data_IF_961879240688
#
_entry.id   IF_961879240688
#
_cell.length_a   1.000
_cell.length_b   1.000
_cell.length_c   1.000
_cell.angle_alpha   90.00
_cell.angle_beta   90.00
_cell.angle_gamma   90.00
#
_symmetry.space_group_name_H-M   'P 1'
#
loop_
_entity.id
_entity.type
_entity.pdbx_description
1 polymer ?
#
# COMPACT_ATOMS: atom_id res chain seq x y z
N UNK A 1 3.71 20.29 -10.51
CA UNK A 1 4.96 20.06 -10.28
C UNK A 1 5.16 18.19 -9.71
N UNK A 2 5.93 18.02 -9.66
CA UNK A 2 6.50 16.24 -8.89
C UNK A 2 6.19 16.26 -7.46
N UNK A 3 6.46 17.61 -6.73
CA UNK A 3 6.58 17.02 -5.60
C UNK A 3 5.29 17.22 -4.89
N UNK A 4 4.32 17.87 -5.75
CA UNK A 4 2.66 17.91 -5.30
C UNK A 4 2.11 16.92 -5.38
N UNK A 5 2.34 15.69 -6.58
CA UNK A 5 2.23 14.86 -7.09
C UNK A 5 2.40 13.32 -6.30
N UNK A 6 4.02 13.85 -5.88
CA UNK A 6 4.39 12.33 -4.70
C UNK A 6 3.85 12.70 -3.12
N UNK A 7 3.01 13.38 -2.76
CA UNK A 7 2.39 13.97 -1.71
C UNK A 7 0.83 12.90 -1.35
N UNK A 8 0.94 12.14 -0.74
CA UNK A 8 0.24 11.05 -0.43
C UNK A 8 -1.68 11.09 -0.64
N UNK A 9 -1.72 12.31 0.01
CA UNK A 9 -3.06 12.93 -0.25
C UNK A 9 -3.47 13.03 -2.01
N UNK A 10 -2.45 13.43 -2.84
CA UNK A 10 -2.57 13.79 -3.93
C UNK A 10 -2.51 12.24 -5.30
N UNK A 11 -1.43 11.45 -4.18
CA UNK A 11 -0.53 10.34 -5.39
C UNK A 11 -1.64 9.59 -5.80
N UNK A 12 -2.06 8.63 -4.08
CA UNK A 12 -3.61 7.69 -4.58
C UNK A 12 -5.10 8.17 -5.30
N UNK A 13 -5.59 8.98 -5.17
CA UNK A 13 -6.28 9.24 -6.73
C UNK A 13 -6.01 9.50 -7.61
N UNK A 14 -4.58 10.00 -7.98
CA UNK A 14 -4.47 9.82 -9.26
C UNK A 14 -4.08 8.51 -9.70
N UNK A 15 -3.44 7.65 -9.01
CA UNK A 15 -3.01 6.65 -9.03
C UNK A 15 -4.42 5.55 -9.38
N UNK A 16 -5.18 6.06 -8.72
CA UNK A 16 -6.45 5.18 -8.96
C UNK A 16 -7.07 5.98 -10.83
N UNK A 17 -7.63 6.90 -10.57
CA UNK A 17 -8.02 8.07 -12.30
C UNK A 17 -7.00 7.27 -12.91
N UNK A 18 -5.63 7.18 -13.08
CA UNK A 18 -4.83 6.37 -14.10
C UNK A 18 -5.52 5.32 -13.94
N UNK A 19 -4.73 4.39 -13.21
CA UNK A 19 -5.25 2.50 -13.62
C UNK A 19 -7.07 2.58 -14.46
N UNK A 20 -7.91 3.13 -13.89
CA UNK A 20 -9.45 3.04 -14.22
C UNK A 20 -9.27 3.45 -15.44
N UNK A 21 -8.25 5.04 -16.11
CA UNK A 21 -8.58 5.24 -17.20
C UNK A 21 -7.84 4.50 -18.46
N UNK A 22 -6.92 4.02 -17.52
CA UNK A 22 -5.75 2.90 -18.87
C UNK A 22 -6.70 2.00 -19.12
N UNK A 23 -7.78 0.84 -18.25
CA UNK A 23 -8.32 -0.24 -18.19
C UNK A 23 -9.93 0.44 -19.65
N UNK A 24 -9.85 2.13 -19.24
CA UNK A 24 -10.99 2.00 -19.82
C UNK A 24 -10.83 3.01 -21.81
N UNK A 25 -9.54 2.67 -21.66
CA UNK A 25 -9.39 3.07 -22.87
C UNK A 25 -8.90 1.91 -23.42
N UNK A 26 -7.75 0.48 -22.97
CA UNK A 26 -8.09 -0.57 -23.36
C UNK A 26 -9.05 -1.31 -23.88
N UNK A 27 -10.23 -1.36 -22.92
CA UNK A 27 -11.54 -1.59 -23.57
C UNK A 27 -11.95 -1.06 -24.76
N UNK A 28 -12.15 0.45 -24.80
CA UNK A 28 -12.59 0.73 -26.01
C UNK A 28 -12.00 0.74 -27.49
N UNK A 29 -10.43 0.37 -27.10
CA UNK A 29 -9.34 -0.09 -28.22
C UNK A 29 -9.58 -1.50 -28.52
N UNK A 30 -10.17 -2.18 -27.77
CA UNK A 30 -10.21 -3.64 -28.14
C UNK A 30 -12.00 -4.56 -27.44
N UNK A 31 -12.58 -3.76 -28.49
CA UNK A 31 -14.03 -4.57 -28.10
C UNK A 31 -14.26 -6.32 -27.74
N UNK A 32 -14.79 -6.22 -26.21
CA UNK A 32 -15.00 -7.58 -25.81
C UNK A 32 -14.10 -7.78 -25.02
N UNK A 33 -13.03 -7.00 -24.96
CA UNK A 33 -12.03 -7.09 -23.81
C UNK A 33 -12.36 -7.39 -22.24
N UNK A 34 -12.83 -8.17 -21.29
CA UNK A 34 -13.12 -7.90 -20.34
C UNK A 34 -11.99 -9.49 -19.61
N UNK A 35 -11.40 -8.41 -18.16
CA UNK A 35 -10.63 -9.11 -17.51
C UNK A 35 -11.28 -10.28 -16.84
N UNK A 36 -10.48 -11.51 -16.97
CA UNK A 36 -11.14 -12.73 -16.41
C UNK A 36 -10.92 -12.62 -14.45
N UNK A 37 -9.83 -11.89 -14.32
CA UNK A 37 -9.53 -11.54 -12.91
C UNK A 37 -9.04 -10.39 -12.77
N UNK A 38 -9.05 -9.58 -11.51
CA UNK A 38 -8.55 -8.50 -10.61
C UNK A 38 -7.68 -8.25 -9.71
N UNK A 39 -6.64 -7.80 -9.77
CA UNK A 39 -5.86 -8.18 -8.04
C UNK A 39 -5.55 -6.55 -8.47
N UNK A 40 -5.12 -5.73 -6.83
CA UNK A 40 -4.73 -4.89 -6.90
C UNK A 40 -3.43 -4.88 -5.85
N UNK A 41 -2.53 -4.61 -5.86
CA UNK A 41 -1.42 -3.82 -4.52
C UNK A 41 -1.88 -2.98 -3.80
N UNK A 42 -2.23 -2.83 -2.19
CA UNK A 42 -1.73 -2.03 -1.16
C UNK A 42 -3.21 -0.97 -2.03
N UNK A 43 -3.17 0.71 -2.25
CA UNK A 43 -3.99 1.08 -3.11
C UNK A 43 -4.86 0.73 -4.70
N UNK A 44 -3.72 -0.22 -5.16
CA UNK A 44 -4.11 -0.86 -6.52
C UNK A 44 -6.13 -1.60 -5.75
N UNK A 45 -6.07 -2.29 -4.92
CA UNK A 45 -7.10 -2.44 -4.48
C UNK A 45 -8.42 -2.20 -4.76
N UNK A 46 -8.19 -0.53 -4.31
CA UNK A 46 -9.44 0.09 -4.91
C UNK A 46 -9.57 0.39 -6.25
N UNK A 47 -8.77 0.35 -7.38
CA UNK A 47 -8.61 -0.04 -8.71
C UNK A 47 -9.21 -1.05 -8.98
N UNK A 48 -8.71 -2.35 -8.57
CA UNK A 48 -9.31 -3.44 -9.21
C UNK A 48 -10.75 -3.68 -8.26
N UNK A 49 -11.25 -3.15 -7.44
CA UNK A 49 -12.85 -3.20 -7.24
C UNK A 49 -13.39 -2.15 -7.94
N UNK A 50 -12.78 -1.34 -8.76
CA UNK A 50 -13.64 -0.77 -10.05
C UNK A 50 -13.53 -1.30 -10.96
N UNK A 51 -12.44 -2.49 -11.27
CA UNK A 51 -12.60 -2.93 -12.46
C UNK A 51 -13.13 -3.76 -12.07
N UNK A 52 -13.60 -4.59 -11.09
CA UNK A 52 -14.67 -5.75 -10.85
C UNK A 52 -15.87 -5.18 -10.68
N UNK A 53 -16.66 -3.89 -10.96
CA UNK A 53 -17.58 -3.34 -10.99
C UNK A 53 -18.15 -3.50 -9.28
N UNK A 54 -17.71 -3.90 -8.35
CA UNK A 54 -17.62 -4.03 -6.96
C UNK A 54 -17.96 -2.82 -6.13
N UNK A 55 -17.44 -2.00 -6.91
CA UNK A 55 -17.39 -0.50 -6.64
C UNK A 55 -17.31 0.65 -7.07
N UNK A 56 -18.39 1.46 -7.16
CA UNK A 56 -18.47 2.53 -8.46
C UNK A 56 -17.31 3.74 -8.45
N UNK A 57 -17.17 4.27 -9.34
CA UNK A 57 -15.79 5.02 -9.93
C UNK A 57 -16.10 6.32 -8.80
N UNK A 58 -17.02 6.93 -9.42
CA UNK A 58 -17.08 8.38 -8.46
C UNK A 58 -16.70 8.29 -6.77
N UNK A 59 -17.37 6.74 -6.25
CA UNK A 59 -17.49 6.37 -4.92
C UNK A 59 -15.66 6.37 -3.72
N UNK A 60 -15.28 5.89 -5.22
CA UNK A 60 -14.21 4.95 -4.87
C UNK A 60 -12.82 5.85 -5.00
N UNK A 61 -13.22 6.79 -5.83
CA UNK A 61 -12.48 8.45 -6.43
C UNK A 61 -12.17 8.64 -4.30
N UNK A 62 -13.74 9.42 -3.82
CA UNK A 62 -14.05 9.45 -2.72
C UNK A 62 -13.26 9.15 -2.16
N UNK A 63 -13.05 7.72 -1.42
CA UNK A 63 -12.86 7.13 -0.62
C UNK A 63 -11.75 6.77 -0.90
N UNK A 64 -10.56 6.83 -1.72
CA UNK A 64 -9.19 6.86 -2.30
C UNK A 64 -8.53 7.75 -1.62
N UNK A 65 -9.00 9.71 -1.96
CA UNK A 65 -9.11 10.52 -1.28
C UNK A 65 -8.97 10.69 0.44
N UNK A 66 -10.07 9.98 0.75
CA UNK A 66 -10.54 10.04 2.30
C UNK A 66 -9.29 9.15 2.79
N UNK A 67 -8.59 7.86 2.09
CA UNK A 67 -7.74 7.12 2.66
C UNK A 67 -6.42 7.66 2.59
N UNK A 68 -6.02 8.60 1.42
CA UNK A 68 -4.93 9.46 1.20
C UNK A 68 -4.89 10.94 2.17
N UNK A 69 -5.39 11.48 2.97
CA UNK A 69 -5.87 11.96 3.57
C UNK A 69 -5.70 11.64 5.31
N UNK A 70 -6.09 10.78 5.55
CA UNK A 70 -6.12 9.82 6.51
C UNK A 70 -4.14 9.48 6.76
N UNK A 71 -3.92 8.52 5.75
CA UNK A 71 -2.37 8.14 5.93
C UNK A 71 -1.60 9.14 6.17
N UNK A 72 -1.71 10.36 5.35
CA UNK A 72 -1.06 11.73 5.75
C UNK A 72 -1.56 12.27 6.94
N UNK A 73 -1.96 12.34 7.70
CA UNK A 73 -2.27 12.95 8.66
C UNK A 73 -2.09 11.58 10.04
N UNK A 74 -1.93 10.80 9.45
CA UNK A 74 -1.58 9.18 10.41
C UNK A 74 -0.08 9.39 10.58
N UNK A 75 0.50 9.69 9.18
CA UNK A 75 2.39 10.35 8.84
C UNK A 75 2.50 11.79 10.03
N UNK A 76 1.77 12.60 9.62
CA UNK A 76 2.12 13.45 10.79
C UNK A 76 2.13 13.95 12.16
N UNK A 77 1.14 12.72 12.58
CA UNK A 77 1.02 12.17 14.31
C UNK A 77 2.23 11.25 14.07
N UNK A 78 2.53 10.58 13.59
CA UNK A 78 3.55 9.10 13.53
C UNK A 78 4.19 8.97 12.92
N UNK A 79 5.37 9.78 12.52
CA UNK A 79 6.37 10.26 11.59
C UNK A 79 6.92 8.52 11.21
N UNK A 80 7.24 8.34 10.28
CA UNK A 80 8.09 7.10 9.80
C UNK A 80 8.11 6.89 8.48
N UNK A 81 8.40 5.75 7.39
CA UNK A 81 8.93 5.43 6.57
C UNK A 81 8.84 4.06 5.94
N UNK A 82 9.00 3.74 4.68
CA UNK A 82 9.40 2.25 4.63
C UNK A 82 10.89 2.37 3.40
N UNK A 83 10.82 1.14 3.43
CA UNK A 83 12.35 0.82 2.78
C UNK A 83 12.35 -0.68 1.98
N UNK A 84 12.57 -0.97 0.85
CA UNK A 84 12.79 -2.11 -0.04
C UNK A 84 14.25 -2.64 0.34
N UNK A 85 14.21 -4.19 0.62
CA UNK A 85 15.12 -5.21 1.06
C UNK A 85 14.75 -5.62 0.11
N UNK A 86 16.68 -6.06 -0.58
CA UNK A 86 16.53 -7.21 -2.05
C UNK A 86 17.68 -7.94 -1.50
N UNK A 87 17.26 -9.39 -1.42
CA UNK A 87 18.38 -10.92 -1.53
C UNK A 87 18.18 -11.04 -0.60
N UNK A 88 17.28 -11.40 0.88
CA UNK A 88 16.61 -11.42 2.06
C UNK A 88 15.55 -12.48 1.71
N UNK A 89 15.35 -13.20 2.73
CA UNK A 89 14.52 -14.42 2.47
C UNK A 89 13.39 -13.55 3.70
N UNK A 90 11.87 -13.35 3.72
CA UNK A 90 11.21 -12.73 4.84
C UNK A 90 11.23 -14.07 6.68
N UNK A 91 11.69 -14.42 6.64
CA UNK A 91 11.76 -15.29 8.03
C UNK A 91 13.48 -14.64 8.66
N UNK A 92 13.95 -14.76 7.86
CA UNK A 92 15.59 -13.61 8.59
C UNK A 92 15.37 -11.94 8.25
N UNK A 93 14.31 -11.56 7.88
CA UNK A 93 14.05 -10.04 7.46
C UNK A 93 12.81 -10.18 8.81
N UNK A 94 12.09 -10.76 9.25
CA UNK A 94 11.59 -10.50 10.53
C UNK A 94 12.45 -10.50 11.69
N UNK A 95 12.94 -11.67 11.94
CA UNK A 95 13.73 -11.69 13.01
C UNK A 95 14.95 -10.36 12.75
N UNK A 96 15.40 -9.59 11.89
CA UNK A 96 16.09 -8.24 12.34
C UNK A 96 15.20 -7.23 12.18
N UNK A 97 13.94 -7.22 11.98
CA UNK A 97 12.63 -6.23 12.16
C UNK A 97 12.49 -6.21 13.40
N UNK A 98 12.14 -7.31 14.23
CA UNK A 98 12.15 -7.74 15.83
C UNK A 98 13.32 -7.14 16.37
N UNK A 99 14.55 -7.44 16.10
CA UNK A 99 15.84 -6.82 16.50
C UNK A 99 16.25 -5.48 16.74
N UNK A 100 15.62 -4.94 15.40
CA UNK A 100 15.63 -3.36 14.81
C UNK A 100 14.73 -2.61 15.95
N UNK A 101 13.50 -3.34 16.50
CA UNK A 101 12.56 -2.56 16.90
C UNK A 101 12.87 -2.16 18.32
N UNK A 102 12.31 -1.23 19.00
CA UNK A 102 12.39 -0.98 20.70
C UNK A 102 11.25 -0.86 20.89
N UNK A 103 10.77 -0.58 22.09
CA UNK A 103 9.61 -0.06 22.86
C UNK A 103 8.93 1.01 22.65
N UNK A 104 9.42 2.02 21.87
CA UNK A 104 9.09 3.39 21.32
C UNK A 104 9.36 3.62 19.67
N UNK A 105 10.47 2.56 18.98
CA UNK A 105 10.35 2.79 17.74
C UNK A 105 10.38 1.43 17.29
N UNK A 106 9.26 1.29 16.04
CA UNK A 106 8.80 -0.33 15.65
C UNK A 106 9.32 -0.02 14.10
N UNK A 107 9.08 -1.55 13.68
CA UNK A 107 9.96 -1.49 12.27
C UNK A 107 8.95 -3.23 11.98
N UNK A 108 8.55 -3.71 10.69
CA UNK A 108 8.31 -4.64 10.54
C UNK A 108 7.85 -5.31 9.03
N UNK A 109 7.93 -6.17 8.53
CA UNK A 109 7.72 -6.51 7.05
C UNK A 109 6.27 -6.06 6.65
N UNK A 110 6.06 -4.78 5.49
CA UNK A 110 5.22 -4.29 5.02
C UNK A 110 4.46 -5.16 4.03
N UNK A 111 5.81 -5.39 2.95
CA UNK A 111 4.30 -6.16 1.67
C UNK A 111 5.56 -6.91 1.54
N UNK A 112 5.27 -8.24 1.07
CA UNK A 112 6.27 -9.79 0.32
C UNK A 112 5.99 -9.04 -1.61
N UNK A 113 6.86 -8.70 -1.74
CA UNK A 113 6.18 -8.08 -3.56
C UNK A 113 6.70 -9.25 -3.96
N UNK A 114 7.42 -10.00 -4.45
CA UNK A 114 8.26 -11.61 -4.56
C UNK A 114 9.08 -11.73 -4.09
N UNK A 115 9.60 -13.10 -4.23
CA UNK A 115 10.82 -13.63 -3.83
C UNK A 115 12.03 -12.85 -3.46
N UNK A 116 12.94 -12.68 -2.71
CA UNK A 116 13.72 -11.70 -2.07
C UNK A 116 13.76 -10.32 -2.49
N UNK A 117 12.15 -9.57 -2.87
CA UNK A 117 12.37 -8.43 -2.86
C UNK A 117 11.08 -8.31 -1.73
N UNK A 118 11.21 -7.45 -0.86
CA UNK A 118 10.46 -7.35 0.66
C UNK A 118 10.34 -6.16 0.94
N UNK A 119 9.40 -5.50 1.19
CA UNK A 119 9.23 -3.95 1.89
C UNK A 119 9.29 -3.90 3.42
N UNK A 120 9.76 -3.19 4.04
CA UNK A 120 9.68 -2.92 5.78
C UNK A 120 9.03 -1.11 5.37
N UNK A 121 8.50 -1.46 7.06
CA UNK A 121 7.81 -0.12 7.23
C UNK A 121 7.49 -0.13 8.69
N UNK A 122 7.96 1.80 9.33
CA UNK A 122 8.47 2.12 10.63
C UNK A 122 8.59 3.04 11.46
N UNK A 123 8.82 3.43 12.50
CA UNK A 123 9.91 4.68 12.62
C UNK A 123 11.19 4.79 11.85
N UNK A 124 11.99 6.27 11.48
CA UNK A 124 12.95 6.12 10.83
C UNK A 124 13.79 5.27 11.35
N UNK A 125 14.32 5.77 12.63
CA UNK A 125 15.21 4.97 13.44
C UNK A 125 15.56 3.48 13.23
N UNK A 126 14.19 2.90 13.20
CA UNK A 126 14.31 1.74 13.56
C UNK A 126 14.57 0.70 11.95
N UNK A 127 13.93 1.54 10.87
CA UNK A 127 14.14 1.47 9.33
C UNK A 127 15.48 1.71 9.16
N UNK A 128 16.60 2.44 9.38
CA UNK A 128 17.91 2.41 9.35
C UNK A 128 18.78 1.64 10.51
N UNK A 129 18.19 0.89 11.60
CA UNK A 129 18.66 -0.10 12.31
C UNK A 129 18.60 -1.25 11.26
N UNK A 130 17.48 -1.91 10.84
CA UNK A 130 16.88 -3.04 10.37
C UNK A 130 17.83 -2.68 8.76
N UNK A 131 18.13 -1.87 7.80
CA UNK A 131 18.49 -1.47 6.89
C UNK A 131 20.08 -2.00 7.03
N UNK A 132 20.47 -1.49 8.16
CA UNK A 132 21.88 -1.98 8.19
C UNK A 132 22.15 -3.62 8.18
N UNK A 133 21.82 -3.74 9.33
CA UNK A 133 21.41 -5.01 9.79
C UNK A 133 21.02 -5.87 8.70
N UNK A 134 19.69 -5.74 7.88
CA UNK A 134 19.82 -6.26 6.42
C UNK A 134 20.96 -6.51 5.44
N UNK A 135 22.03 -5.21 5.48
CA UNK A 135 23.52 -5.29 4.57
C UNK A 135 23.75 -6.40 5.28
N UNK A 136 24.42 -5.88 6.77
CA UNK A 136 25.26 -6.84 7.45
C UNK A 136 24.84 -8.84 7.14
N UNK A 137 23.45 -9.04 7.06
CA UNK A 137 22.68 -10.41 6.69
C UNK A 137 23.02 -10.89 5.39
N UNK A 138 23.64 -9.99 4.15
CA UNK A 138 23.99 -10.25 2.97
C UNK A 138 22.95 -9.85 1.91
N UNK A 139 21.27 -8.98 2.55
CA UNK A 139 21.27 -7.94 1.56
C UNK A 139 21.76 -7.20 -0.07
N UNK A 140 21.14 -7.56 -0.91
CA UNK A 140 21.67 -7.47 -2.16
C UNK A 140 22.00 -5.40 -2.34
N UNK A 141 20.30 -5.17 -1.90
CA UNK A 141 20.47 -3.74 -1.74
C UNK A 141 19.30 -3.41 -0.47
N UNK A 142 19.53 -2.32 -0.01
CA UNK A 142 18.27 -1.61 0.69
C UNK A 142 17.95 -0.15 0.05
N UNK A 143 17.05 0.08 -0.05
CA UNK A 143 16.71 1.31 -0.91
C UNK A 143 15.13 2.21 0.11
N UNK A 144 15.83 3.28 0.10
CA UNK A 144 14.23 4.29 0.93
C UNK A 144 13.54 4.14 0.03
N UNK A 145 11.97 4.20 -0.26
CA UNK A 145 11.25 4.28 -0.96
C UNK A 145 10.67 5.87 -0.44
N UNK A 146 10.39 6.25 -1.88
CA UNK A 146 9.83 7.76 -2.12
C UNK A 146 8.52 7.56 -1.52
N UNK A 147 7.97 7.53 -0.10
CA UNK A 147 7.01 7.72 0.44
C UNK A 147 7.05 8.40 1.76
N UNK A 148 6.33 9.54 2.18
CA UNK A 148 6.45 10.09 3.22
C UNK A 148 5.87 9.24 4.83
N UNK A 149 4.86 8.27 4.51
CA UNK A 149 4.30 7.66 5.47
C UNK A 149 5.15 5.52 5.65
N UNK A 150 4.90 5.72 7.05
CA UNK A 150 4.87 3.99 6.92
C UNK A 150 3.78 3.59 6.86
N UNK A 151 3.58 3.31 5.74
CA UNK A 151 2.58 2.40 5.23
C UNK A 151 2.14 1.16 6.13
N UNK A 152 1.02 0.29 5.94
CA UNK A 152 1.07 -0.85 6.37
C UNK A 152 2.18 -1.84 8.09
N UNK A 153 2.28 -0.63 8.75
CA UNK A 153 2.66 -0.08 9.84
C UNK A 153 1.66 0.33 11.16
N UNK A 154 2.05 -0.13 12.44
CA UNK A 154 1.23 0.23 13.67
C UNK A 154 1.58 1.66 13.78
N UNK A 155 2.44 2.15 12.82
CA UNK A 155 2.03 3.80 12.94
C UNK A 155 1.02 4.28 12.15
N UNK A 156 0.08 3.49 11.35
CA UNK A 156 -0.96 3.82 10.42
C UNK A 156 -2.54 4.01 11.59
N UNK A 157 -1.91 3.46 12.61
CA UNK A 157 -3.28 3.16 13.60
C UNK A 157 -4.50 4.05 13.76
N UNK A 158 -3.85 5.58 13.91
CA UNK A 158 -4.90 6.88 13.75
C UNK A 158 -5.76 6.88 12.33
N UNK A 159 -5.37 6.21 11.46
CA UNK A 159 -6.25 6.47 10.04
C UNK A 159 -7.37 5.37 9.97
N UNK A 160 -7.06 4.15 11.05
CA UNK A 160 -7.57 3.20 11.13
C UNK A 160 -9.48 2.83 11.18
N UNK A 161 -9.44 3.64 12.21
CA UNK A 161 -11.32 3.81 12.45
C UNK A 161 -11.84 4.55 11.43
N UNK A 162 -11.39 5.76 11.01
CA UNK A 162 -12.03 6.66 10.20
C UNK A 162 -11.92 5.76 9.09
N UNK A 163 -10.99 5.13 8.26
CA UNK A 163 -11.37 4.03 7.19
C UNK A 163 -11.97 3.46 7.20
N UNK A 164 -12.20 2.88 7.95
CA UNK A 164 -12.99 1.46 8.47
C UNK A 164 -14.65 2.30 7.95
N UNK A 165 -14.67 2.96 9.31
CA UNK A 165 -16.38 3.79 8.68
C UNK A 165 -16.65 4.26 7.14
N UNK A 166 -15.55 4.69 6.96
CA UNK A 166 -16.04 4.98 5.25
C UNK A 166 -16.20 4.05 4.25
N UNK A 167 -15.07 3.01 4.47
CA UNK A 167 -15.94 1.32 3.97
C UNK A 167 -16.51 1.25 3.90
N UNK A 168 -17.43 0.73 5.30
CA UNK A 168 -18.75 0.66 5.81
C UNK A 168 -19.58 1.38 5.13
N UNK A 169 -19.43 2.70 4.98
CA UNK A 169 -20.62 3.36 3.83
C UNK A 169 -20.68 3.52 2.95
N UNK A 170 -19.62 2.64 1.97
CA UNK A 170 -19.36 2.99 0.82
C UNK A 170 -20.18 1.44 -0.05
N UNK A 171 -20.96 2.21 -1.15
CA UNK A 171 -22.01 0.63 -1.57
C UNK A 171 -21.20 -0.14 -2.58
N UNK A 172 -20.78 -1.19 -1.75
CA UNK A 172 -20.39 -2.65 -2.13
C UNK A 172 -21.03 -3.35 -2.73
N UNK A 173 -21.15 -3.61 -4.13
CA UNK A 173 -21.66 -4.52 -4.41
C UNK A 173 -21.29 -6.25 -4.55
N UNK A 174 -22.36 -7.08 -4.78
CA UNK A 174 -22.15 -8.63 -4.75
C UNK A 174 -22.03 -8.34 -6.28
N UNK A 175 -20.97 -8.69 -7.13
CA UNK A 175 -21.20 -9.23 -8.42
C UNK A 175 -20.92 -10.56 -8.44
N UNK A 176 -21.51 -11.44 -9.06
CA UNK A 176 -21.74 -12.73 -9.21
C UNK A 176 -20.73 -12.61 -10.21
N UNK A 177 -20.04 -12.29 -11.37
CA UNK A 177 -19.24 -12.34 -12.29
C UNK A 177 -17.98 -11.98 -12.69
N UNK A 178 -16.95 -11.59 -11.72
CA UNK A 178 -15.40 -11.15 -11.76
C UNK A 178 -15.31 -11.55 -10.12
N UNK A 179 -14.12 -12.30 -10.21
CA UNK A 179 -13.17 -12.61 -8.87
C UNK A 179 -11.83 -11.35 -9.11
N UNK A 180 -12.54 -10.86 -7.76
CA UNK A 180 -11.28 -9.68 -7.34
C UNK A 180 -10.21 -10.49 -6.23
N UNK A 181 -9.06 -10.71 -6.77
CA UNK A 181 -7.75 -11.51 -5.60
C UNK A 181 -7.61 -10.28 -4.99
N UNK A 182 -7.37 -10.23 -3.78
CA UNK A 182 -6.75 -9.22 -2.88
C UNK A 182 -5.52 -10.18 -2.37
N UNK A 183 -4.47 -9.31 -2.62
CA UNK A 183 -3.21 -9.85 -2.11
C UNK A 183 -2.84 -9.85 -0.87
N UNK A 184 -2.18 -10.53 -0.18
CA UNK A 184 -2.11 -10.96 1.49
C UNK A 184 -1.29 -9.82 2.46
N UNK A 185 -1.78 -8.65 3.18
CA UNK A 185 -1.28 -7.76 3.37
C UNK A 185 -0.85 -8.55 4.90
N UNK A 186 0.28 -7.73 5.63
CA UNK A 186 -0.01 -8.47 7.26
C UNK A 186 -0.30 -7.46 8.52
N UNK A 187 -0.91 -6.06 7.42
CA UNK A 187 -1.34 -4.81 8.26
C UNK A 187 -2.32 -4.56 7.09
N UNK A 188 -3.45 -4.29 7.77
CA UNK A 188 -5.14 -3.28 7.05
C UNK A 188 -4.81 -2.09 7.39
N UNK A 189 -4.31 -1.33 6.75
CA UNK A 189 -3.89 0.49 6.19
C UNK A 189 -3.22 0.62 5.09
#
# INVERSE_FOLDING_TARGET
PKDKLDDTINTQPALLVHSIAALRVFQELLPGFTPAYVAGHSMGELSALVAAEALPFPETLLLTQKRGELMKRAGEVSPGRMAAVIGLDIPTLEQICSEASTHTQVVQVANDNCPGQVVISGSESAIDRAMKMAQEAGARRTLSLAVSIAAHSPLMVNAQADFSRAVESAPIFRHNSRHVFVGRRRCSL
#
